data_IF_432310080089
#
_entry.id   IF_432310080089
#
_cell.length_a   1.000
_cell.length_b   1.000
_cell.length_c   1.000
_cell.angle_alpha   90.00
_cell.angle_beta   90.00
_cell.angle_gamma   90.00
#
_symmetry.space_group_name_H-M   'P 1'
#
loop_
_entity.id
_entity.type
_entity.pdbx_description
1 polymer ?
#
# COMPACT_ATOMS: atom_id res chain seq x y z
N UNK A 1 18.88 -11.28 0.42
CA UNK A 1 19.19 -9.82 0.55
C UNK A 1 18.05 -9.00 1.71
N UNK A 2 18.11 -8.52 2.75
CA UNK A 2 16.58 -7.98 3.24
C UNK A 2 16.90 -6.02 3.30
N UNK A 3 15.80 -5.69 3.46
CA UNK A 3 15.30 -4.53 3.19
C UNK A 3 14.05 -4.33 4.20
N UNK A 4 14.16 -3.52 5.21
CA UNK A 4 13.04 -2.75 5.59
C UNK A 4 13.29 -1.26 5.55
N UNK A 5 12.51 -0.15 5.32
CA UNK A 5 11.81 0.91 5.03
C UNK A 5 11.04 1.57 6.67
N UNK A 6 11.82 2.48 6.69
CA UNK A 6 11.59 2.73 8.29
C UNK A 6 10.04 3.84 7.46
N UNK A 7 8.95 2.92 7.67
CA UNK A 7 8.09 4.20 6.91
C UNK A 7 7.03 4.32 8.09
N UNK A 8 6.20 5.97 8.00
CA UNK A 8 5.44 5.82 9.28
C UNK A 8 4.33 5.12 8.95
N UNK A 9 3.77 4.87 10.46
CA UNK A 9 2.84 3.97 11.09
C UNK A 9 1.42 5.13 11.09
N UNK A 10 0.89 4.51 10.64
CA UNK A 10 -0.60 5.40 10.62
C UNK A 10 -1.86 4.08 11.41
N UNK A 11 -2.62 4.77 11.84
CA UNK A 11 -3.88 4.08 11.77
C UNK A 11 -5.11 4.36 10.67
N UNK A 12 -6.07 3.85 10.06
CA UNK A 12 -7.36 4.48 9.61
C UNK A 12 -8.16 4.71 10.65
N UNK A 13 -8.68 5.94 10.96
CA UNK A 13 -9.69 7.16 11.45
C UNK A 13 -10.95 6.62 11.03
N UNK A 14 -11.25 5.76 10.06
CA UNK A 14 -12.72 5.53 9.27
C UNK A 14 -12.70 3.83 9.41
N UNK A 15 -13.16 3.02 9.56
CA UNK A 15 -13.64 1.75 8.99
C UNK A 15 -13.19 1.67 7.29
N UNK A 16 -13.40 2.37 6.58
CA UNK A 16 -13.37 1.76 5.43
C UNK A 16 -12.26 2.72 4.56
N UNK A 17 -11.50 3.04 5.25
CA UNK A 17 -10.13 4.41 4.51
C UNK A 17 -8.98 3.78 4.63
N UNK A 18 -8.94 2.36 4.73
CA UNK A 18 -7.35 1.62 4.94
C UNK A 18 -6.48 2.16 2.95
N UNK A 19 -7.63 2.22 1.70
CA UNK A 19 -6.54 2.81 0.32
C UNK A 19 -5.98 3.83 0.97
N UNK A 20 -6.47 5.42 1.83
CA UNK A 20 -6.05 5.97 2.12
C UNK A 20 -5.22 6.38 2.71
N UNK A 21 -5.58 6.04 4.23
CA UNK A 21 -4.24 5.79 4.84
C UNK A 21 -2.99 5.12 4.71
N UNK A 22 -3.30 4.12 3.87
CA UNK A 22 -1.60 2.96 3.26
C UNK A 22 -0.92 3.97 2.27
N UNK A 23 -2.11 4.98 1.11
CA UNK A 23 -1.40 5.68 0.88
C UNK A 23 -0.46 7.22 1.39
N UNK A 24 -1.23 7.46 2.11
CA UNK A 24 -0.82 8.66 3.07
C UNK A 24 0.69 8.27 3.64
N UNK A 25 0.56 7.30 4.33
CA UNK A 25 1.98 6.29 5.09
C UNK A 25 2.92 6.28 4.14
N UNK A 26 2.77 6.06 2.22
CA UNK A 26 3.90 5.89 1.29
C UNK A 26 4.35 7.76 1.24
N UNK A 27 3.05 8.66 0.93
CA UNK A 27 3.01 9.74 0.48
C UNK A 27 4.39 10.53 1.99
N UNK A 28 3.81 10.34 2.89
CA UNK A 28 4.51 10.85 3.97
C UNK A 28 6.36 10.46 4.34
N UNK A 29 6.92 9.08 3.80
CA UNK A 29 7.98 8.37 3.63
C UNK A 29 8.56 9.30 2.36
N UNK A 30 7.81 9.23 1.40
CA UNK A 30 8.43 10.25 0.16
C UNK A 30 9.02 11.79 0.41
N UNK A 31 7.96 11.92 1.31
CA UNK A 31 8.11 13.63 2.02
C UNK A 31 9.46 13.23 2.58
N UNK A 32 9.71 12.66 3.82
CA UNK A 32 11.08 12.58 4.64
C UNK A 32 12.04 12.54 3.63
N UNK A 33 11.80 11.42 2.54
CA UNK A 33 13.23 11.21 1.75
C UNK A 33 13.56 11.99 0.98
N UNK A 34 12.72 12.92 0.26
CA UNK A 34 13.07 13.96 -1.11
C UNK A 34 12.86 15.41 -0.59
N UNK A 35 12.44 15.74 0.77
CA UNK A 35 11.81 16.80 1.65
C UNK A 35 10.90 17.77 0.41
N UNK A 36 10.27 17.09 -0.85
CA UNK A 36 9.06 17.74 -1.24
C UNK A 36 7.85 17.53 -0.62
N UNK A 37 7.21 19.18 -0.25
CA UNK A 37 6.06 18.68 0.00
C UNK A 37 5.02 18.47 -1.24
N UNK A 38 3.71 17.97 -1.20
CA UNK A 38 2.65 18.08 -1.67
C UNK A 38 1.61 18.06 -1.54
N UNK A 39 0.43 18.20 -1.79
CA UNK A 39 -0.84 18.02 -1.26
C UNK A 39 -1.69 16.32 -1.78
N UNK A 40 -1.47 15.62 -0.84
CA UNK A 40 -2.60 14.39 -0.96
C UNK A 40 -3.85 14.79 -1.96
N UNK A 41 -3.87 14.85 -2.80
CA UNK A 41 -5.09 15.07 -3.42
C UNK A 41 -6.07 13.93 -3.27
N UNK A 42 -6.79 14.12 -1.90
CA UNK A 42 -7.87 13.24 -1.29
C UNK A 42 -9.19 13.38 -1.94
N UNK A 43 -9.65 12.50 -1.91
CA UNK A 43 -11.25 12.46 -2.60
C UNK A 43 -12.67 12.51 -2.05
N UNK A 44 -12.70 13.89 -1.95
CA UNK A 44 -13.50 14.08 -0.60
C UNK A 44 -14.83 13.17 -0.51
N UNK A 45 -15.74 12.98 -1.77
CA UNK A 45 -16.85 12.33 -1.70
C UNK A 45 -16.47 10.81 -1.17
N UNK A 46 -15.19 10.21 -1.63
CA UNK A 46 -14.95 8.90 -1.63
C UNK A 46 -14.22 8.67 0.01
N UNK A 47 -14.20 9.74 0.41
CA UNK A 47 -13.53 9.83 2.07
C UNK A 47 -14.30 9.37 2.95
N UNK A 48 -15.78 10.45 2.74
CA UNK A 48 -16.72 10.78 3.24
C UNK A 48 -17.08 9.52 3.40
N UNK A 49 -17.50 8.38 2.13
CA UNK A 49 -18.46 7.60 2.35
C UNK A 49 -17.51 6.42 2.80
N UNK A 50 -16.56 6.70 3.16
CA UNK A 50 -15.36 5.67 3.86
C UNK A 50 -15.58 5.58 5.18
N UNK A 51 -16.63 6.33 6.18
CA UNK A 51 -17.02 6.23 7.47
C UNK A 51 -18.31 5.45 7.81
N UNK A 52 -18.90 5.14 6.38
CA UNK A 52 -20.06 4.34 6.86
C UNK A 52 -20.58 3.35 5.62
N UNK A 53 -19.82 3.20 4.34
CA UNK A 53 -19.99 2.26 3.18
C UNK A 53 -18.44 1.52 2.84
N UNK A 54 -18.63 0.42 2.77
CA UNK A 54 -17.26 -0.18 2.05
C UNK A 54 -17.35 0.04 0.90
N UNK A 55 -15.65 0.15 0.56
CA UNK A 55 -15.20 0.10 -0.71
C UNK A 55 -15.17 -0.68 -1.93
N UNK A 56 -15.27 -1.08 -2.94
CA UNK A 56 -15.15 -2.40 -3.75
C UNK A 56 -13.66 -2.08 -4.31
N UNK A 57 -13.02 -3.06 -4.28
CA UNK A 57 -11.58 -3.47 -4.55
C UNK A 57 -11.22 -2.46 -6.13
N UNK A 58 -11.89 -2.34 -6.83
CA UNK A 58 -11.39 -1.52 -8.30
C UNK A 58 -11.73 0.05 -7.89
N UNK A 59 -12.90 0.04 -6.89
CA UNK A 59 -12.44 1.28 -6.36
C UNK A 59 -11.10 1.73 -5.87
N UNK A 60 -10.87 1.61 -4.88
CA UNK A 60 -9.62 1.18 -4.13
C UNK A 60 -8.41 1.51 -5.12
N UNK A 61 -8.59 0.85 -6.23
CA UNK A 61 -7.27 1.12 -7.39
C UNK A 61 -7.57 2.56 -7.77
N UNK A 62 -8.67 3.04 -8.37
CA UNK A 62 -9.27 4.20 -9.41
C UNK A 62 -8.48 5.35 -7.90
N UNK A 63 -8.94 5.24 -6.70
CA UNK A 63 -9.27 6.30 -5.47
C UNK A 63 -7.70 6.52 -5.73
N UNK A 64 -6.66 4.93 -5.55
CA UNK A 64 -5.67 5.28 -5.27
C UNK A 64 -4.72 6.38 -6.70
N UNK A 65 -4.82 6.07 -7.81
CA UNK A 65 -4.55 6.85 -8.99
C UNK A 65 -4.97 8.49 -8.46
N UNK A 66 -5.84 8.52 -7.95
CA UNK A 66 -6.43 10.21 -7.52
C UNK A 66 -5.39 10.72 -7.11
N UNK A 67 -5.49 9.54 -5.74
CA UNK A 67 -4.52 10.33 -4.75
C UNK A 67 -2.73 10.37 -5.21
N UNK A 68 -2.65 10.08 -6.46
CA UNK A 68 -1.55 10.16 -6.96
C UNK A 68 -0.30 9.21 -6.40
N UNK A 69 -0.76 7.63 -6.80
CA UNK A 69 -0.56 6.57 -7.32
C UNK A 69 -0.56 6.03 -8.62
N UNK A 70 0.80 5.25 -8.88
CA UNK A 70 0.85 4.64 -9.71
C UNK A 70 0.73 3.20 -9.80
N UNK A 71 0.27 2.30 -10.83
CA UNK A 71 0.39 0.39 -10.79
C UNK A 71 1.36 -0.09 -11.11
N UNK A 72 1.91 -0.87 -10.55
CA UNK A 72 2.94 -1.53 -10.88
C UNK A 72 2.18 -2.88 -11.91
N UNK A 73 2.88 -3.55 -13.01
CA UNK A 73 3.06 -4.43 -13.54
C UNK A 73 2.81 -5.71 -12.45
N UNK A 74 1.43 -6.77 -12.95
CA UNK A 74 1.41 -7.92 -11.52
C UNK A 74 1.89 -8.80 -11.95
N UNK A 75 2.66 -9.57 -11.43
CA UNK A 75 3.62 -10.60 -11.34
C UNK A 75 2.63 -12.11 -10.51
N UNK A 76 2.25 -12.75 -11.49
CA UNK A 76 1.72 -14.15 -10.89
C UNK A 76 2.42 -15.18 -9.37
N UNK A 77 3.58 -14.65 -9.35
CA UNK A 77 4.48 -14.64 -8.01
C UNK A 77 5.94 -13.88 -7.30
N UNK A 78 5.85 -13.29 -6.26
CA UNK A 78 6.66 -12.73 -5.68
C UNK A 78 7.70 -13.29 -4.85
N UNK A 79 9.19 -12.77 -5.79
CA UNK A 79 9.76 -13.77 -4.76
C UNK A 79 10.72 -12.17 -3.85
N UNK A 80 11.72 -12.88 -2.72
CA UNK A 80 12.45 -11.77 -1.74
C UNK A 80 13.14 -10.79 -2.82
N UNK A 81 13.74 -11.73 -3.90
CA UNK A 81 15.08 -10.57 -5.07
C UNK A 81 14.13 -9.62 -5.75
N UNK A 82 12.30 -9.92 -6.21
CA UNK A 82 11.73 -9.18 -6.66
C UNK A 82 11.32 -7.83 -5.76
N UNK A 83 10.26 -8.49 -4.60
CA UNK A 83 10.02 -7.10 -3.66
C UNK A 83 11.05 -6.39 -3.27
N UNK A 84 12.65 -6.94 -3.15
CA UNK A 84 13.52 -6.46 -2.83
C UNK A 84 13.95 -5.07 -3.89
N UNK A 85 14.10 -5.60 -4.91
CA UNK A 85 13.72 -4.51 -5.92
C UNK A 85 12.65 -3.35 -6.14
N UNK A 86 11.82 -3.72 -6.05
CA UNK A 86 10.27 -2.73 -6.24
C UNK A 86 10.48 -1.93 -5.03
N UNK A 87 10.88 -2.83 -3.84
CA UNK A 87 10.82 -1.44 -2.42
C UNK A 87 12.23 -1.08 -2.28
N UNK A 88 13.52 -1.26 -3.53
CA UNK A 88 14.72 -0.11 -3.11
C UNK A 88 14.35 0.73 -4.21
N UNK A 89 13.70 0.62 -5.52
CA UNK A 89 13.61 1.62 -6.43
C UNK A 89 12.52 2.44 -6.71
N UNK A 90 11.30 1.98 -5.83
CA UNK A 90 9.89 2.57 -5.31
C UNK A 90 9.82 3.16 -3.83
N UNK A 91 10.42 2.67 -3.32
CA UNK A 91 9.91 2.95 -1.72
C UNK A 91 9.04 1.85 -1.45
N UNK A 92 7.88 2.23 -0.20
CA UNK A 92 7.24 1.05 0.26
C UNK A 92 5.81 0.90 -0.76
N UNK A 93 5.07 -0.41 -1.25
CA UNK A 93 4.11 -0.69 -1.62
C UNK A 93 2.87 -0.25 -1.28
N UNK A 94 2.32 -0.10 -1.51
CA UNK A 94 0.56 -0.34 -1.54
C UNK A 94 0.27 -1.04 -2.04
N UNK A 95 -0.51 -2.08 -1.40
CA UNK A 95 -0.68 -3.75 -1.25
C UNK A 95 -2.30 -4.05 -0.94
N UNK A 96 -3.22 -4.07 -2.07
CA UNK A 96 -4.46 -4.53 -2.14
C UNK A 96 -4.76 -6.10 -2.29
N UNK A 97 -5.45 -6.72 -1.50
CA UNK A 97 -5.34 -7.87 -0.77
C UNK A 97 -6.88 -8.39 -0.38
N UNK A 98 -6.59 -9.85 -0.63
CA UNK A 98 -7.76 -10.50 0.66
C UNK A 98 -7.08 -10.49 2.06
N UNK A 99 -6.43 -9.74 2.78
CA UNK A 99 -5.89 -9.96 3.88
C UNK A 99 -6.40 -10.09 4.91
N UNK A 100 -6.23 -11.13 5.82
CA UNK A 100 -7.08 -10.84 6.85
C UNK A 100 -8.26 -11.80 7.17
N UNK A 101 -8.68 -12.04 5.86
CA UNK A 101 -10.26 -12.36 5.20
C UNK A 101 -11.32 -11.74 4.73
N UNK A 102 -10.95 -9.97 4.49
CA UNK A 102 -10.97 -9.45 4.25
C UNK A 102 -10.58 -8.68 2.51
N UNK A 103 -11.35 -7.86 1.90
CA UNK A 103 -10.89 -7.24 0.73
C UNK A 103 -10.21 -6.13 2.03
N UNK A 104 -8.84 -5.28 1.37
CA UNK A 104 -8.10 -4.35 2.30
C UNK A 104 -6.64 -4.12 1.93
N UNK A 105 -6.00 -2.95 2.44
CA UNK A 105 -4.90 -1.99 1.84
C UNK A 105 -4.25 -2.26 2.54
N UNK A 106 -2.58 -2.85 2.76
CA UNK A 106 -1.48 -3.09 3.60
C UNK A 106 -0.55 -2.07 3.03
N UNK A 107 0.41 -1.44 3.99
CA UNK A 107 1.85 -0.85 3.07
C UNK A 107 3.01 -2.10 2.93
N UNK A 108 3.27 -2.53 2.25
CA UNK A 108 4.64 -3.34 2.42
C UNK A 108 5.83 -2.78 2.80
N UNK A 109 6.59 -2.39 3.58
CA UNK A 109 7.68 -1.98 4.30
C UNK A 109 8.53 -2.68 4.42
N UNK A 110 8.88 -4.04 3.96
CA UNK A 110 10.27 -4.57 3.69
C UNK A 110 10.41 -6.30 3.72
N UNK A 111 11.31 -6.42 2.64
CA UNK A 111 10.81 -8.09 3.01
C UNK A 111 12.71 -8.74 3.13
N UNK A 112 12.75 -9.76 3.62
CA UNK A 112 13.77 -10.52 4.03
C UNK A 112 13.67 -12.38 3.45
N UNK A 113 14.32 -13.24 3.62
CA UNK A 113 14.23 -14.35 2.99
C UNK A 113 12.90 -14.96 3.75
N UNK A 114 11.89 -15.10 3.06
CA UNK A 114 10.61 -15.87 3.53
C UNK A 114 9.36 -14.84 4.16
N UNK A 115 10.00 -14.11 4.84
CA UNK A 115 9.15 -12.68 5.81
C UNK A 115 8.98 -11.15 4.61
N UNK A 116 7.41 -11.20 4.96
CA UNK A 116 7.48 -9.62 4.38
C UNK A 116 7.01 -8.73 5.60
N UNK A 117 7.58 -8.12 5.81
CA UNK A 117 7.29 -6.44 6.74
C UNK A 117 6.26 -5.72 6.32
N UNK A 118 5.07 -5.45 7.15
CA UNK A 118 4.01 -4.31 6.55
C UNK A 118 3.72 -3.27 7.83
N UNK A 119 2.83 -2.26 7.92
CA UNK A 119 2.16 -1.63 8.09
C UNK A 119 0.67 -1.92 8.05
N UNK A 120 0.11 -2.19 9.11
CA UNK A 120 -1.62 -2.58 8.65
C UNK A 120 -2.35 -1.09 9.37
N UNK A 121 -2.76 -0.38 7.89
CA UNK A 121 -3.65 1.00 8.78
C UNK A 121 -5.09 0.57 9.83
N UNK A 122 -5.31 -1.06 9.64
CA UNK A 122 -6.25 -1.29 10.61
C UNK A 122 -5.72 -1.04 12.11
N UNK A 123 -5.94 -0.01 12.99
CA UNK A 123 -5.84 0.15 14.27
C UNK A 123 -4.49 0.51 14.22
N UNK A 124 -3.38 0.52 13.15
CA UNK A 124 -2.49 1.22 13.18
C UNK A 124 -1.07 0.24 12.87
N UNK A 125 -1.02 -1.14 13.34
CA UNK A 125 0.04 -2.00 13.61
C UNK A 125 0.74 -2.33 13.01
N UNK A 126 2.05 -2.44 12.83
CA UNK A 126 3.38 -3.02 12.59
C UNK A 126 2.48 -4.90 12.69
N UNK A 127 3.11 -5.51 11.54
CA UNK A 127 2.86 -6.67 11.31
C UNK A 127 3.98 -7.60 10.03
N UNK A 128 4.15 -8.70 10.11
CA UNK A 128 4.88 -9.82 9.67
C UNK A 128 4.10 -11.10 8.96
N UNK A 129 4.10 -11.35 7.48
CA UNK A 129 3.85 -12.70 6.73
C UNK A 129 4.54 -13.24 6.28
N UNK A 130 4.15 -14.23 6.04
CA UNK A 130 5.43 -14.59 4.78
C UNK A 130 5.36 -14.46 3.75
N UNK A 131 6.19 -14.92 2.37
CA UNK A 131 6.22 -14.52 1.28
C UNK A 131 5.06 -15.39 0.40
N UNK A 132 4.64 -16.32 0.96
CA UNK A 132 4.07 -17.57 0.41
C UNK A 132 2.24 -16.57 0.75
N UNK A 133 2.10 -16.50 1.94
CA UNK A 133 0.64 -16.04 2.24
C UNK A 133 0.66 -14.37 1.47
N UNK A 134 2.01 -13.69 1.35
CA UNK A 134 1.72 -12.26 0.64
C UNK A 134 1.23 -12.87 -0.54
N UNK A 135 1.87 -13.69 -1.14
CA UNK A 135 1.25 -14.23 -2.80
C UNK A 135 -0.83 -14.18 -2.97
N UNK A 136 -0.38 -15.43 -1.73
CA UNK A 136 -1.38 -15.86 -1.98
C UNK A 136 -3.07 -14.63 -1.27
N UNK A 137 -2.46 -14.09 -0.84
CA UNK A 137 -3.73 -13.20 -0.52
C UNK A 137 -3.75 -11.91 -0.98
N UNK A 138 -2.49 -11.29 -1.69
CA UNK A 138 -2.72 -10.23 -3.00
C UNK A 138 -3.46 -10.48 -3.83
N UNK A 139 -4.72 -9.73 -4.22
CA UNK A 139 -5.01 -9.82 -4.90
C UNK A 139 -4.66 -9.88 -6.78
N UNK A 140 -4.69 -10.82 -7.25
CA UNK A 140 -4.07 -11.25 -8.70
C UNK A 140 -4.93 -10.77 -9.53
N UNK A 141 -6.51 -11.14 -9.24
CA UNK A 141 -7.79 -10.62 -10.61
C UNK A 141 -7.63 -8.54 -10.74
N UNK A 142 -7.40 -8.12 -10.13
CA UNK A 142 -7.07 -7.05 -10.76
C UNK A 142 -5.96 -6.52 -11.62
N UNK A 143 -5.81 -5.86 -12.52
CA UNK A 143 -4.50 -5.30 -12.93
C UNK A 143 -4.36 -3.73 -11.61
N UNK A 144 -3.32 -3.82 -11.87
CA UNK A 144 -2.12 -2.67 -10.80
C UNK A 144 -3.17 -2.83 -9.21
N UNK A 145 -3.12 -4.52 -8.65
CA UNK A 145 -3.07 -4.48 -7.22
C UNK A 145 -1.98 -3.54 -6.29
N UNK A 146 -0.64 -4.09 -6.76
CA UNK A 146 0.24 -3.55 -5.98
C UNK A 146 0.80 -1.76 -6.91
N UNK A 147 0.72 -0.63 -5.89
CA UNK A 147 0.91 0.72 -6.29
C UNK A 147 1.86 1.40 -6.04
N UNK A 148 2.49 2.41 -6.02
CA UNK A 148 3.90 3.17 -5.74
C UNK A 148 3.49 5.04 -5.88
N UNK A 149 4.11 5.62 -4.96
CA UNK A 149 3.91 6.76 -5.74
C UNK A 149 4.10 7.64 -5.96
N UNK A 150 3.45 8.12 -7.80
CA UNK A 150 4.34 8.90 -8.77
C UNK A 150 4.89 9.76 -8.21
N UNK A 151 6.38 9.14 -8.84
CA UNK A 151 7.13 10.83 -8.87
C UNK A 151 7.00 11.64 -9.47
N UNK A 152 6.27 11.65 -10.50
CA UNK A 152 5.94 12.99 -11.25
C UNK A 152 4.92 13.50 -10.52
N UNK A 153 4.18 13.23 -9.70
CA UNK A 153 3.30 14.15 -9.07
C UNK A 153 4.01 14.48 -7.33
N UNK A 154 3.47 15.64 -7.15
CA UNK A 154 4.74 16.31 -6.18
C UNK A 154 4.24 15.47 -5.18
#
# INVERSE_FOLDING_TARGET
MAIKLDVPLLAQEMPNCCWHTAAMMIWLYHQQKTHRQGPMNTVPEAYARAATQPLYWAEFITLAKNVGMIGLPMANNYSVESLTQMLTNSGPLWCCGMWYGACHVIVLTGVEPGIVYLNDPDRGVRKTGTINWFNQKLYSAASCSIMVKDPTRY
#
